data_IF_282403382631
#
_entry.id   IF_282403382631
#
_cell.length_a   1.000
_cell.length_b   1.000
_cell.length_c   1.000
_cell.angle_alpha   90.00
_cell.angle_beta   90.00
_cell.angle_gamma   90.00
#
_symmetry.space_group_name_H-M   'P 1'
#
loop_
_entity.id
_entity.type
_entity.pdbx_description
1 polymer ?
#
# COMPACT_ATOMS: atom_id res chain seq x y z
N UNK A 1 8.80 -2.69 -22.65
CA UNK A 1 8.48 -2.87 -21.12
C UNK A 1 7.14 -3.88 -21.64
N UNK A 2 7.28 -4.72 -20.56
CA UNK A 2 5.81 -5.65 -20.49
C UNK A 2 4.26 -4.91 -20.34
N UNK A 3 4.02 -5.09 -21.08
CA UNK A 3 2.61 -4.79 -21.25
C UNK A 3 1.14 -5.68 -20.29
N UNK A 4 0.50 -4.97 -19.79
CA UNK A 4 -0.84 -5.77 -18.85
C UNK A 4 -1.84 -5.31 -19.46
N UNK A 5 -2.65 -6.00 -19.34
CA UNK A 5 -4.00 -5.64 -20.03
C UNK A 5 -5.06 -6.52 -18.74
N UNK A 6 -6.50 -5.58 -18.96
CA UNK A 6 -7.22 -6.57 -17.90
C UNK A 6 -7.53 -8.61 -17.73
N UNK A 7 -7.14 -8.65 -19.02
CA UNK A 7 -6.77 -10.28 -18.87
C UNK A 7 -6.03 -10.99 -18.40
N UNK A 8 -4.64 -9.86 -18.53
CA UNK A 8 -3.08 -10.49 -17.74
C UNK A 8 -3.30 -10.10 -16.14
N UNK A 9 -3.98 -9.03 -16.27
CA UNK A 9 -3.80 -8.32 -14.95
C UNK A 9 -3.92 -9.12 -13.33
N UNK A 10 -4.58 -10.34 -13.19
CA UNK A 10 -4.58 -11.18 -11.94
C UNK A 10 -2.96 -11.76 -11.90
N UNK A 11 -2.62 -11.87 -13.25
CA UNK A 11 -1.26 -12.90 -13.07
C UNK A 11 0.17 -11.95 -13.11
N UNK A 12 -0.12 -10.98 -13.59
CA UNK A 12 0.63 -9.97 -12.93
C UNK A 12 0.86 -9.45 -11.85
N UNK A 13 -0.67 -9.36 -10.93
CA UNK A 13 -0.80 -8.96 -9.64
C UNK A 13 0.07 -9.74 -8.91
N UNK A 14 0.29 -11.33 -8.91
CA UNK A 14 0.95 -12.46 -8.40
C UNK A 14 1.76 -12.50 -8.54
N UNK A 15 2.65 -12.16 -9.89
CA UNK A 15 3.65 -12.26 -10.51
C UNK A 15 4.41 -11.05 -9.40
N UNK A 16 4.26 -9.69 -9.12
CA UNK A 16 4.85 -8.70 -8.70
C UNK A 16 4.62 -9.01 -7.11
N UNK A 17 3.74 -9.61 -6.41
CA UNK A 17 3.48 -10.36 -4.99
C UNK A 17 4.80 -11.34 -4.75
N UNK A 18 4.88 -12.70 -5.39
CA UNK A 18 5.74 -13.51 -5.27
C UNK A 18 7.44 -13.01 -5.33
N UNK A 19 7.34 -11.62 -6.57
CA UNK A 19 8.86 -11.31 -6.84
C UNK A 19 9.23 -10.39 -5.66
N UNK A 20 8.49 -9.66 -5.32
CA UNK A 20 8.32 -8.79 -3.74
C UNK A 20 8.91 -9.81 -2.47
N UNK A 21 7.88 -10.47 -2.27
CA UNK A 21 8.24 -11.71 -1.54
C UNK A 21 9.88 -12.71 -1.78
N UNK A 22 9.95 -13.29 -2.77
CA UNK A 22 11.09 -13.63 -3.05
C UNK A 22 12.55 -12.34 -2.92
N UNK A 23 12.12 -11.35 -3.33
CA UNK A 23 13.54 -10.17 -2.68
C UNK A 23 13.57 -9.68 -1.27
N UNK A 24 12.48 -10.23 -0.08
CA UNK A 24 12.72 -9.84 0.73
C UNK A 24 13.61 -9.41 1.55
N UNK A 25 14.54 -10.31 1.76
CA UNK A 25 15.77 -10.16 2.12
C UNK A 25 16.96 -9.18 1.33
N UNK A 26 16.29 -8.74 0.88
CA UNK A 26 17.45 -7.39 -0.43
C UNK A 26 16.86 -6.13 -0.34
N UNK A 27 15.81 -6.33 0.34
CA UNK A 27 15.63 -5.00 0.94
C UNK A 27 16.59 -4.06 2.02
N UNK A 28 16.67 -2.82 1.94
CA UNK A 28 17.65 -2.67 3.00
C UNK A 28 17.37 -2.28 4.46
N UNK A 29 15.63 -2.12 4.64
CA UNK A 29 15.22 -1.66 5.71
C UNK A 29 13.93 -2.53 6.09
N UNK A 30 13.12 -2.59 6.85
CA UNK A 30 12.20 -3.06 7.22
C UNK A 30 12.21 -2.06 8.60
N UNK A 31 10.14 -1.60 8.50
CA UNK A 31 9.87 -0.29 9.25
C UNK A 31 8.88 -1.34 10.08
N UNK A 32 8.56 -1.62 11.35
CA UNK A 32 7.25 -1.96 11.93
C UNK A 32 6.57 -0.95 12.41
N UNK A 33 5.21 -1.15 12.22
CA UNK A 33 4.53 0.00 13.11
C UNK A 33 3.16 -0.98 13.81
N UNK A 34 3.00 -0.51 14.93
CA UNK A 34 2.03 -1.30 15.12
C UNK A 34 0.46 -0.19 15.24
N UNK A 35 -0.25 -0.46 14.15
CA UNK A 35 -1.76 0.37 14.65
C UNK A 35 -2.55 -0.46 15.46
N UNK A 36 -3.85 -0.13 15.83
CA UNK A 36 -5.14 -0.55 16.27
C UNK A 36 -5.56 -1.72 15.66
N UNK A 37 -5.44 -3.22 16.15
CA UNK A 37 -4.96 -4.50 15.62
C UNK A 37 -4.76 -4.89 14.44
N UNK A 38 -3.26 -3.97 14.45
CA UNK A 38 -2.62 -4.31 12.95
C UNK A 38 -1.33 -4.27 13.28
N UNK A 39 -0.68 -5.30 13.03
CA UNK A 39 0.96 -5.12 12.77
C UNK A 39 1.42 -5.20 11.23
N UNK A 40 2.34 -3.93 10.72
CA UNK A 40 2.69 -3.46 9.60
C UNK A 40 4.01 -3.79 9.62
N UNK A 41 4.63 -4.99 8.93
CA UNK A 41 5.86 -4.91 8.51
C UNK A 41 6.10 -4.53 7.08
N UNK A 42 6.88 -3.14 6.78
CA UNK A 42 7.20 -2.35 5.42
C UNK A 42 8.28 -2.61 5.19
N UNK A 43 8.78 -3.21 4.46
CA UNK A 43 10.07 -3.83 3.53
C UNK A 43 10.33 -2.42 2.51
N UNK A 44 11.05 -2.05 2.24
CA UNK A 44 11.41 -0.94 1.40
C UNK A 44 13.12 -0.58 1.34
N UNK A 45 13.14 0.58 0.44
CA UNK A 45 14.75 1.27 0.32
C UNK A 45 15.12 2.30 1.25
N UNK A 46 15.83 3.37 1.19
CA UNK A 46 16.23 4.38 1.76
C UNK A 46 15.50 5.90 1.74
N UNK A 47 15.19 6.54 1.93
CA UNK A 47 14.85 7.78 1.12
C UNK A 47 13.58 8.38 1.56
N UNK A 48 12.73 9.66 1.07
CA UNK A 48 11.55 10.03 1.16
C UNK A 48 10.50 9.34 1.86
N UNK A 49 9.80 8.25 0.88
CA UNK A 49 9.10 7.18 1.64
C UNK A 49 9.22 7.01 3.11
N UNK A 50 10.75 6.43 3.06
CA UNK A 50 10.96 5.83 4.74
C UNK A 50 11.03 6.71 5.86
N UNK A 51 11.59 7.90 5.00
CA UNK A 51 11.53 8.94 6.26
C UNK A 51 9.76 9.44 6.64
N UNK A 52 8.89 9.32 5.51
CA UNK A 52 7.65 9.46 5.50
C UNK A 52 7.03 9.08 6.77
N UNK A 53 7.31 7.14 6.88
CA UNK A 53 6.66 5.87 7.56
C UNK A 53 7.19 6.58 9.01
N UNK A 54 8.37 7.05 9.36
CA UNK A 54 8.94 7.16 10.54
C UNK A 54 7.65 7.67 11.11
N UNK A 55 7.06 9.18 10.91
CA UNK A 55 6.04 9.90 11.55
C UNK A 55 4.97 9.95 11.11
N UNK A 56 4.16 9.90 9.88
CA UNK A 56 3.04 8.88 9.13
C UNK A 56 2.34 8.78 10.24
N UNK A 57 2.54 7.86 11.28
CA UNK A 57 1.80 6.68 12.10
C UNK A 57 2.08 7.05 13.41
N UNK A 58 1.02 7.32 14.34
CA UNK A 58 0.86 7.27 15.82
C UNK A 58 0.76 5.51 16.65
N UNK A 59 1.88 5.00 16.96
CA UNK A 59 1.43 3.97 17.31
C UNK A 59 0.43 3.38 18.57
N UNK A 60 -0.34 2.30 17.98
CA UNK A 60 -1.38 2.02 19.01
C UNK A 60 -0.46 1.55 20.15
N UNK A 61 -1.15 1.58 21.66
CA UNK A 61 -0.77 1.19 23.03
C UNK A 61 -1.06 -0.26 23.17
N UNK A 62 0.13 -0.42 23.87
CA UNK A 62 0.35 -1.90 24.03
C UNK A 62 -0.39 -3.26 24.61
N UNK A 63 -1.72 -2.36 25.13
CA UNK A 63 -3.18 -3.01 25.88
C UNK A 63 -3.97 -3.70 24.91
N UNK A 64 -3.60 -3.44 23.90
CA UNK A 64 -4.25 -4.42 22.58
C UNK A 64 -4.52 -5.32 22.31
N UNK A 65 -5.48 -6.54 21.82
CA UNK A 65 -4.92 -7.98 21.39
C UNK A 65 -4.24 -8.26 20.54
N UNK A 66 -3.59 -9.99 20.58
CA UNK A 66 -2.42 -10.07 19.57
C UNK A 66 -2.86 -9.50 18.16
N UNK A 67 -1.80 -8.36 17.38
CA UNK A 67 -2.74 -7.66 15.89
C UNK A 67 -1.85 -8.72 15.20
N UNK A 68 -3.45 -8.94 14.03
CA UNK A 68 -2.56 -9.60 12.78
C UNK A 68 -1.56 -8.57 11.84
N UNK A 69 -0.75 -9.62 11.46
CA UNK A 69 0.50 -9.18 10.33
C UNK A 69 0.25 -8.79 9.29
N UNK A 70 0.70 -7.66 8.73
CA UNK A 70 0.62 -7.42 7.30
C UNK A 70 2.16 -7.25 6.94
N UNK A 71 2.61 -7.83 5.57
CA UNK A 71 3.59 -7.37 4.74
C UNK A 71 3.09 -6.60 3.90
N UNK A 72 3.85 -5.26 3.88
CA UNK A 72 3.79 -4.17 2.57
C UNK A 72 5.43 -4.35 2.18
N UNK A 73 5.54 -4.44 1.01
CA UNK A 73 6.57 -4.05 0.21
C UNK A 73 6.63 -2.93 -0.71
N UNK A 74 7.87 -1.72 -0.66
CA UNK A 74 7.63 -0.53 -1.00
C UNK A 74 9.01 -0.82 -2.68
N UNK A 75 8.41 -1.51 -3.65
CA UNK A 75 9.63 -1.90 -4.89
C UNK A 75 9.92 -1.30 -5.75
N UNK A 76 11.02 -0.92 -6.34
CA UNK A 76 11.59 -0.44 -7.24
C UNK A 76 12.61 -1.78 -8.05
N UNK A 77 13.33 -0.82 -8.82
CA UNK A 77 13.87 -2.09 -10.00
C UNK A 77 15.77 -2.22 -9.54
N UNK A 78 15.84 -1.31 -8.69
CA UNK A 78 16.73 -1.24 -8.16
C UNK A 78 17.43 -2.13 -7.17
N UNK A 79 16.16 -2.79 -6.04
CA UNK A 79 16.61 -3.73 -5.63
C UNK A 79 16.49 -5.07 -6.54
N UNK A 80 17.46 -5.71 -5.97
CA UNK A 80 17.55 -6.64 -6.97
C UNK A 80 16.37 -8.06 -7.32
N UNK A 81 16.20 -8.45 -8.04
CA UNK A 81 14.85 -9.18 -8.23
C UNK A 81 13.58 -8.63 -8.33
N UNK A 82 13.49 -7.44 -8.31
CA UNK A 82 12.31 -6.68 -8.53
C UNK A 82 12.45 -6.31 -10.10
N UNK A 83 11.48 -6.49 -10.60
CA UNK A 83 10.47 -6.48 -12.19
C UNK A 83 10.89 -4.48 -12.53
N UNK A 84 11.05 -4.24 -13.50
CA UNK A 84 10.61 -2.76 -13.84
C UNK A 84 9.06 -2.75 -14.29
N UNK A 85 8.50 -1.81 -13.71
CA UNK A 85 6.84 -1.92 -13.71
C UNK A 85 6.22 -2.21 -15.20
N UNK A 86 5.47 -2.62 -15.29
CA UNK A 86 4.62 -3.30 -16.75
C UNK A 86 3.54 -1.45 -17.39
N UNK A 87 3.82 -1.30 -18.42
CA UNK A 87 2.43 -0.33 -18.76
C UNK A 87 1.30 -1.29 -18.46
N UNK A 88 -0.01 0.02 -18.41
CA UNK A 88 -0.94 -0.40 -19.43
C UNK A 88 -1.35 -0.82 -20.54
N UNK A 89 -1.85 -1.61 -21.04
CA UNK A 89 -1.80 -2.40 -22.23
C UNK A 89 -3.09 -1.90 -23.07
N UNK A 90 -4.14 -1.88 -22.38
CA UNK A 90 -5.16 -1.70 -23.11
C UNK A 90 -5.70 -0.21 -23.43
N UNK A 91 -6.13 0.17 -24.66
CA UNK A 91 -6.42 1.43 -24.93
C UNK A 91 -7.29 2.12 -23.80
N UNK A 92 -8.52 2.02 -23.40
CA UNK A 92 -9.06 2.53 -22.07
C UNK A 92 -8.44 1.66 -20.92
N UNK A 93 -8.53 3.09 -19.94
CA UNK A 93 -8.13 2.13 -18.76
C UNK A 93 -9.55 3.07 -17.68
N UNK A 94 -10.27 2.02 -17.03
CA UNK A 94 -11.30 2.14 -16.13
C UNK A 94 -11.01 1.80 -14.63
N UNK A 95 -10.96 2.84 -13.96
CA UNK A 95 -10.75 2.47 -12.49
C UNK A 95 -11.93 0.63 -11.69
N UNK A 96 -12.84 1.03 -12.46
CA UNK A 96 -13.68 0.18 -11.93
C UNK A 96 -13.72 -1.06 -12.46
N UNK A 97 -12.74 -1.26 -13.62
CA UNK A 97 -12.98 -2.51 -14.66
C UNK A 97 -11.53 -3.08 -14.32
N UNK A 98 -10.96 -2.38 -13.69
CA UNK A 98 -9.26 -2.91 -13.10
C UNK A 98 -9.87 -3.42 -11.35
N UNK A 99 -10.51 -2.25 -10.85
CA UNK A 99 -11.14 -2.99 -9.53
C UNK A 99 -11.69 -4.21 -9.12
N UNK A 100 -12.56 -4.60 -9.92
CA UNK A 100 -13.67 -4.95 -9.96
C UNK A 100 -12.86 -6.74 -10.37
N UNK A 101 -11.65 -6.75 -11.56
CA UNK A 101 -10.98 -7.72 -12.21
C UNK A 101 -9.88 -8.55 -11.23
N UNK A 102 -9.56 -7.61 -10.49
CA UNK A 102 -8.79 -7.96 -9.06
C UNK A 102 -9.89 -8.40 -7.97
N UNK A 103 -10.94 -7.79 -7.89
CA UNK A 103 -11.67 -8.83 -6.75
C UNK A 103 -11.95 -9.96 -7.24
N UNK A 104 -12.76 -10.27 -8.17
CA UNK A 104 -12.75 -11.57 -8.99
C UNK A 104 -11.82 -12.43 -8.56
N UNK A 105 -10.39 -12.18 -8.53
CA UNK A 105 -9.38 -12.91 -8.37
C UNK A 105 -9.04 -13.20 -7.00
N UNK A 106 -9.63 -12.08 -5.91
CA UNK A 106 -8.94 -12.20 -4.88
C UNK A 106 -7.99 -11.40 -4.13
N UNK A 107 -8.11 -10.49 -5.02
CA UNK A 107 -7.29 -9.74 -5.26
C UNK A 107 -7.75 -8.26 -4.56
N UNK A 108 -6.69 -7.28 -4.86
CA UNK A 108 -6.96 -5.29 -4.78
C UNK A 108 -6.00 -4.93 -5.21
N UNK A 109 -6.23 -3.64 -5.54
CA UNK A 109 -5.14 -3.17 -6.34
C UNK A 109 -5.60 -1.21 -6.64
N UNK A 110 -4.58 -0.49 -6.87
CA UNK A 110 -4.91 0.71 -7.46
C UNK A 110 -3.55 0.79 -8.51
N UNK A 111 -3.95 1.29 -9.36
CA UNK A 111 -2.92 1.76 -10.74
C UNK A 111 -3.12 3.45 -11.30
N UNK A 112 -1.83 4.08 -10.96
CA UNK A 112 -1.57 5.28 -11.26
C UNK A 112 -0.68 5.40 -12.77
N UNK A 113 -1.02 5.75 -13.90
CA UNK A 113 -0.70 5.71 -14.85
C UNK A 113 0.26 6.67 -15.34
N UNK A 114 0.17 7.95 -14.89
CA UNK A 114 1.47 8.78 -15.13
C UNK A 114 2.72 8.14 -14.77
N UNK A 115 3.00 7.56 -13.47
CA UNK A 115 4.48 7.04 -12.88
C UNK A 115 4.32 5.55 -13.35
N UNK A 116 3.51 4.79 -13.93
CA UNK A 116 3.68 3.54 -13.69
C UNK A 116 4.09 2.39 -12.51
N UNK A 117 2.53 3.34 -11.66
CA UNK A 117 2.88 3.19 -10.29
C UNK A 117 1.70 2.22 -9.77
N UNK A 118 1.95 1.00 -9.61
CA UNK A 118 1.17 -0.19 -8.90
C UNK A 118 1.34 0.11 -7.61
N UNK A 119 -0.18 -0.56 -7.17
CA UNK A 119 -0.19 -1.03 -5.72
C UNK A 119 -0.94 -2.43 -6.03
N UNK A 120 -0.75 -3.28 -5.20
CA UNK A 120 -1.47 -5.01 -5.65
C UNK A 120 -1.38 -5.29 -4.06
N UNK A 121 -2.50 -6.13 -3.69
CA UNK A 121 -2.65 -6.75 -2.12
C UNK A 121 -3.81 -7.59 -2.11
N UNK A 122 -2.71 -8.71 -1.72
CA UNK A 122 -3.65 -10.44 -1.30
C UNK A 122 -4.27 -9.95 0.21
N UNK A 123 -5.82 -9.55 0.56
CA UNK A 123 -6.56 -9.39 1.91
C UNK A 123 -6.29 -11.06 2.11
N UNK A 124 -6.20 -12.59 1.81
CA UNK A 124 -6.41 -13.55 2.30
C UNK A 124 -4.62 -13.68 3.16
N UNK A 125 -3.91 -13.17 2.47
CA UNK A 125 -2.01 -13.54 3.04
C UNK A 125 -1.68 -12.38 3.62
N UNK A 126 -2.36 -11.39 3.63
CA UNK A 126 -2.28 -9.53 4.16
C UNK A 126 -0.96 -9.48 3.62
N UNK A 127 -0.72 -9.51 2.72
CA UNK A 127 0.90 -9.26 1.59
C UNK A 127 0.04 -8.05 0.58
N UNK A 128 1.37 -7.25 0.54
CA UNK A 128 1.34 -6.08 -0.52
C UNK A 128 2.29 -5.26 -0.79
N UNK A 129 2.25 -5.42 -2.50
CA UNK A 129 3.68 -4.66 -3.05
C UNK A 129 2.94 -3.38 -3.53
N UNK A 130 3.57 -2.21 -3.32
CA UNK A 130 3.86 -1.31 -4.16
C UNK A 130 5.14 -0.93 -4.66
N UNK A 131 4.71 -0.70 -6.63
CA UNK A 131 5.88 -0.91 -7.50
C UNK A 131 6.14 -0.03 -7.97
N UNK A 132 7.21 1.31 -7.84
CA UNK A 132 7.68 2.50 -8.67
C UNK A 132 8.96 1.98 -9.61
N UNK A 133 8.50 2.78 -10.27
CA UNK A 133 9.54 2.78 -11.94
C UNK A 133 10.99 2.73 -10.96
N UNK A 134 11.31 4.06 -9.99
CA UNK A 134 12.39 4.48 -9.21
C UNK A 134 12.33 4.78 -7.62
N UNK A 135 13.11 4.78 -6.83
CA UNK A 135 12.65 5.19 -5.20
C UNK A 135 12.24 6.40 -5.32
N UNK A 136 11.94 7.69 -6.27
CA UNK A 136 11.34 9.08 -6.32
C UNK A 136 10.56 8.58 -7.04
N UNK A 137 9.87 7.56 -7.91
CA UNK A 137 8.44 7.74 -8.69
C UNK A 137 7.37 7.24 -8.09
N UNK A 138 7.18 8.28 -7.27
CA UNK A 138 5.44 8.29 -6.40
C UNK A 138 5.23 9.38 -6.86
N UNK A 139 3.68 9.02 -6.34
CA UNK A 139 2.69 10.43 -6.39
C UNK A 139 2.83 11.62 -5.42
N UNK A 140 2.53 12.68 -5.68
CA UNK A 140 3.71 13.94 -4.45
C UNK A 140 2.49 13.75 -3.04
N UNK A 141 1.32 13.14 -3.00
CA UNK A 141 0.71 12.63 -1.88
C UNK A 141 1.53 11.51 -1.21
N UNK A 142 1.64 11.02 -2.01
CA UNK A 142 2.25 9.63 -1.46
C UNK A 142 3.07 9.77 0.27
N UNK A 143 4.32 10.75 0.18
CA UNK A 143 4.92 10.58 1.39
C UNK A 143 3.45 11.50 2.53
N UNK A 144 2.66 12.19 2.02
CA UNK A 144 1.93 12.79 3.27
C UNK A 144 0.45 11.97 3.73
N UNK A 145 0.40 10.50 3.20
CA UNK A 145 -0.30 9.77 3.09
C UNK A 145 0.19 8.23 3.17
N UNK A 146 0.99 7.77 3.48
CA UNK A 146 1.92 6.60 2.89
C UNK A 146 0.92 5.29 2.89
N UNK A 147 1.10 4.69 2.17
CA UNK A 147 0.45 2.90 2.34
C UNK A 147 -1.41 3.19 2.18
N UNK A 148 -1.84 4.19 2.20
CA UNK A 148 -3.65 4.85 2.56
C UNK A 148 -3.87 3.25 1.62
N UNK A 149 -3.74 3.01 0.37
CA UNK A 149 -4.43 1.73 -0.39
C UNK A 149 -4.51 0.78 0.54
N UNK A 150 -3.23 0.07 1.20
CA UNK A 150 -3.30 -0.88 1.83
C UNK A 150 -3.90 -0.79 3.26
N UNK A 151 -3.70 0.43 3.73
CA UNK A 151 -4.53 0.26 5.06
C UNK A 151 -6.57 0.53 5.04
N UNK A 152 -6.65 1.21 3.88
CA UNK A 152 -7.98 0.85 3.10
C UNK A 152 -8.39 -0.39 3.23
N UNK A 153 -7.87 -1.15 2.30
CA UNK A 153 -8.12 -2.72 2.00
C UNK A 153 -8.16 -3.47 3.46
N UNK A 154 -6.80 -3.29 4.33
CA UNK A 154 -7.01 -4.24 5.68
C UNK A 154 -7.83 -3.86 6.73
N UNK A 155 -7.87 -2.18 6.63
CA UNK A 155 -9.28 -2.23 7.81
C UNK A 155 -10.46 -2.58 7.41
N UNK A 156 -11.00 -2.20 5.66
CA UNK A 156 -12.40 -2.41 5.43
C UNK A 156 -12.41 -3.98 5.46
N UNK A 157 -11.34 -5.09 5.37
CA UNK A 157 -11.42 -5.99 5.87
C UNK A 157 -11.79 -6.74 7.01
N UNK A 158 -11.72 -5.94 8.09
CA UNK A 158 -12.09 -5.89 9.94
C UNK A 158 -13.30 -5.14 9.73
N UNK A 159 -13.92 -4.69 8.90
CA UNK A 159 -15.40 -4.11 9.12
C UNK A 159 -14.77 -2.50 9.90
N UNK A 160 -13.78 -2.20 9.69
CA UNK A 160 -13.16 -0.86 10.19
C UNK A 160 -12.78 0.03 8.97
N UNK A 161 -13.01 1.39 9.07
CA UNK A 161 -13.51 2.67 8.22
C UNK A 161 -11.59 3.36 8.38
N UNK A 162 -11.36 4.03 7.25
CA UNK A 162 -10.59 5.27 7.65
C UNK A 162 -11.14 6.51 7.48
N UNK A 163 -10.80 7.80 7.74
CA UNK A 163 -11.52 9.11 7.66
C UNK A 163 -10.50 9.58 7.26
N UNK A 164 -10.70 10.98 6.26
CA UNK A 164 -9.85 11.94 6.74
C UNK A 164 -10.47 13.13 7.24
N UNK A 165 -9.80 13.15 8.34
CA UNK A 165 -10.15 13.74 9.70
C UNK A 165 -9.01 14.33 10.36
N UNK A 166 -9.30 15.91 10.86
CA UNK A 166 -8.14 16.01 11.75
C UNK A 166 -8.92 15.50 13.66
N UNK A 167 -8.24 15.32 14.54
CA UNK A 167 -8.94 14.76 15.66
C UNK A 167 -8.02 15.58 16.64
N UNK A 168 -8.65 15.70 18.01
CA UNK A 168 -7.73 16.86 19.05
C UNK A 168 -8.55 15.81 20.44
N UNK A 169 -7.70 15.69 21.03
CA UNK A 169 -8.17 14.66 22.49
C UNK A 169 -7.78 15.68 23.38
N UNK A 170 -8.35 15.51 24.69
CA UNK A 170 -8.08 15.92 26.00
C UNK A 170 -8.80 15.13 27.14
N UNK A 171 -8.08 14.52 28.34
CA UNK A 171 -8.73 14.23 29.08
C UNK A 171 -9.49 12.83 28.93
N UNK A 172 -9.25 11.86 28.09
CA UNK A 172 -10.16 11.06 27.47
C UNK A 172 -11.18 11.26 26.43
N UNK A 173 -11.02 12.82 26.57
CA UNK A 173 -12.49 12.92 25.08
C UNK A 173 -11.95 13.38 24.06
N UNK A 174 -12.40 12.56 23.08
CA UNK A 174 -11.75 13.17 21.43
C UNK A 174 -12.67 14.19 21.09
N UNK A 175 -12.62 14.35 19.58
CA UNK A 175 -13.33 15.56 18.70
C UNK A 175 -12.73 14.57 17.27
N UNK A 176 -13.27 14.27 16.79
CA UNK A 176 -13.30 14.47 15.15
C UNK A 176 -13.39 14.98 14.38
N UNK A 177 -13.06 15.87 13.29
CA UNK A 177 -13.79 16.69 12.82
C UNK A 177 -13.19 16.63 11.11
N UNK A 178 -14.43 15.96 10.61
CA UNK A 178 -14.52 15.80 8.87
C UNK A 178 -14.88 16.88 8.14
N UNK A 179 -14.17 17.01 7.00
CA UNK A 179 -14.38 18.39 6.45
C UNK A 179 -13.45 17.95 5.23
N UNK A 180 -14.04 19.03 4.10
CA UNK A 180 -12.96 19.42 2.68
C UNK A 180 -12.10 19.99 3.30
N UNK A 181 -10.68 20.08 2.69
CA UNK A 181 -9.02 20.12 2.77
C UNK A 181 -9.58 22.13 2.85
N UNK A 182 -9.43 22.60 4.07
CA UNK A 182 -9.82 24.15 4.43
C UNK A 182 -10.50 24.62 5.07
N UNK A 183 -11.39 23.45 5.44
CA UNK A 183 -12.73 23.76 6.20
C UNK A 183 -12.30 24.36 7.70
#
# INVERSE_FOLDING_TARGET
>A
MPRVTLETLPDYARYLIAAAEGAASRYPTIRRVRLPGLELAVHLGHGVLADALSHAFVEAAHDQPEPSTCRIFIAHPGIDGIPEPARWGDAHFTEHGFAKRLAEAGLRGHYFHDLDFWQIYDPQRCVGVQLMASADAFPPWEPGAPLRAFLHWEYAARGMRLTHAGTFGIDGKGILLAGSRGA
#
